data_IF_385266218988
#
_entry.id   IF_385266218988
#
_cell.length_a   1.000
_cell.length_b   1.000
_cell.length_c   1.000
_cell.angle_alpha   90.00
_cell.angle_beta   90.00
_cell.angle_gamma   90.00
#
_symmetry.space_group_name_H-M   'P 1'
#
loop_
_entity.id
_entity.type
_entity.pdbx_description
1 polymer ?
#
# COMPACT_ATOMS: atom_id res chain seq x y z
N UNK A 1 -23.54 4.53 -17.71
CA UNK A 1 -23.49 4.74 -16.29
C UNK A 1 -22.26 3.87 -16.16
N UNK A 2 -20.82 3.81 -16.13
CA UNK A 2 -19.95 3.32 -16.13
C UNK A 2 -18.74 3.99 -15.50
N UNK A 3 -18.75 4.86 -14.63
CA UNK A 3 -18.04 6.04 -13.98
C UNK A 3 -17.57 5.29 -12.46
N UNK A 4 -17.58 4.13 -11.68
CA UNK A 4 -17.50 3.96 -10.72
C UNK A 4 -15.58 2.92 -10.76
N UNK A 5 -15.72 2.81 -12.04
CA UNK A 5 -13.77 2.47 -12.16
C UNK A 5 -13.03 3.65 -12.48
N UNK A 6 -13.72 4.64 -13.49
CA UNK A 6 -12.46 5.41 -14.04
C UNK A 6 -12.57 6.78 -12.94
N UNK A 7 -13.28 7.14 -12.12
CA UNK A 7 -12.81 8.30 -10.96
C UNK A 7 -11.96 7.69 -10.13
N UNK A 8 -11.70 6.48 -9.59
CA UNK A 8 -11.07 6.64 -8.61
C UNK A 8 -9.41 6.01 -8.85
N UNK A 9 -9.12 5.81 -10.16
CA UNK A 9 -8.29 5.99 -10.89
C UNK A 9 -7.58 7.10 -11.71
N UNK A 10 -8.37 7.50 -12.24
CA UNK A 10 -7.96 8.74 -13.05
C UNK A 10 -7.78 10.03 -12.53
N UNK A 11 -7.97 10.40 -11.19
CA UNK A 11 -8.05 11.75 -10.58
C UNK A 11 -6.11 12.07 -10.02
N UNK A 12 -5.54 10.84 -9.90
CA UNK A 12 -4.30 11.13 -8.69
C UNK A 12 -3.21 10.23 -9.70
N UNK A 13 -2.74 9.99 -10.91
CA UNK A 13 -1.44 10.08 -11.55
C UNK A 13 -1.50 9.36 -12.50
N UNK A 14 -0.60 9.81 -13.76
CA UNK A 14 -0.33 9.63 -14.88
C UNK A 14 0.09 8.03 -14.72
N UNK A 15 0.51 7.42 -13.82
CA UNK A 15 1.43 5.77 -13.63
C UNK A 15 0.81 5.44 -12.30
N UNK A 16 0.63 4.21 -12.19
CA UNK A 16 -0.13 3.17 -10.71
C UNK A 16 1.15 4.09 -9.87
N UNK A 17 1.08 4.04 -8.73
CA UNK A 17 1.72 4.21 -7.58
C UNK A 17 2.81 2.68 -7.25
N UNK A 18 1.82 1.60 -7.54
CA UNK A 18 2.53 0.13 -7.53
C UNK A 18 3.91 0.32 -8.46
N UNK A 19 3.47 0.57 -9.52
CA UNK A 19 4.50 0.70 -10.78
C UNK A 19 5.51 1.91 -10.17
N UNK A 20 5.03 2.82 -9.97
CA UNK A 20 6.30 4.15 -9.67
C UNK A 20 7.68 3.33 -8.54
N UNK A 21 6.94 2.68 -7.64
CA UNK A 21 7.81 2.09 -6.48
C UNK A 21 7.98 0.74 -6.87
N UNK A 22 8.04 -0.14 -7.87
CA UNK A 22 8.55 -1.13 -8.56
C UNK A 22 9.90 -1.03 -9.52
N UNK A 23 9.70 0.19 -10.71
CA UNK A 23 10.00 0.33 -12.12
C UNK A 23 10.94 1.26 -11.78
N UNK A 24 10.76 1.75 -10.85
CA UNK A 24 11.79 3.51 -11.04
C UNK A 24 12.81 3.66 -9.60
N UNK A 25 11.75 3.22 -8.10
CA UNK A 25 12.59 3.83 -7.00
C UNK A 25 12.91 2.35 -6.82
N UNK A 26 12.29 1.36 -6.31
CA UNK A 26 13.33 0.09 -5.65
C UNK A 26 14.59 0.14 -7.62
N UNK A 27 14.86 0.18 -8.47
CA UNK A 27 15.47 0.18 -9.10
C UNK A 27 16.69 0.84 -8.91
N UNK A 28 16.59 2.20 -8.73
CA UNK A 28 17.47 3.20 -7.92
C UNK A 28 17.94 2.73 -6.88
N UNK A 29 17.49 1.81 -5.95
CA UNK A 29 17.99 1.52 -4.69
C UNK A 29 18.92 -0.09 -4.96
N UNK A 30 18.83 -0.43 -6.35
CA UNK A 30 19.38 -1.86 -6.51
C UNK A 30 20.52 -1.82 -7.16
N UNK A 31 20.61 -0.07 -7.75
CA UNK A 31 21.59 0.34 -8.57
C UNK A 31 22.27 0.94 -7.41
N UNK A 32 21.67 1.23 -6.78
CA UNK A 32 23.01 2.44 -5.35
C UNK A 32 23.26 1.76 -5.02
N UNK A 33 22.85 -0.02 -4.03
CA UNK A 33 23.40 -0.97 -3.53
C UNK A 33 24.31 -2.01 -3.94
N UNK A 34 24.13 -1.58 -5.17
CA UNK A 34 25.52 -3.11 -6.37
C UNK A 34 26.80 -2.50 -6.38
N UNK A 35 27.57 -1.48 -6.01
CA UNK A 35 28.38 -1.29 -5.95
C UNK A 35 29.55 -1.13 -4.57
N UNK A 36 30.19 -2.34 -4.77
CA UNK A 36 30.81 -2.91 -3.68
C UNK A 36 32.19 -2.41 -3.93
N UNK A 37 32.58 -1.26 -4.55
CA UNK A 37 33.88 -0.38 -5.07
C UNK A 37 34.21 0.06 -3.89
N UNK A 38 35.46 0.91 -3.16
CA UNK A 38 36.00 1.81 -2.18
C UNK A 38 34.98 2.59 -2.47
N UNK A 39 33.90 3.06 -0.67
CA UNK A 39 32.84 3.95 -1.07
C UNK A 39 32.91 5.40 -0.65
N UNK A 40 33.26 6.30 -1.09
CA UNK A 40 33.27 7.16 -1.16
C UNK A 40 32.30 7.60 -0.25
N UNK A 41 32.32 8.91 0.61
CA UNK A 41 31.26 8.85 1.32
C UNK A 41 30.17 10.26 0.48
N UNK A 42 30.77 10.41 -0.70
CA UNK A 42 29.51 10.76 -1.68
C UNK A 42 28.92 9.88 -2.07
N UNK A 43 29.00 8.28 -2.47
CA UNK A 43 28.26 7.29 -2.88
C UNK A 43 27.11 6.91 -1.76
N UNK A 44 27.85 6.49 -0.14
CA UNK A 44 27.14 6.42 0.36
C UNK A 44 25.44 7.34 0.81
N UNK A 45 26.34 9.30 0.65
CA UNK A 45 25.38 10.16 0.90
C UNK A 45 23.88 9.82 -0.29
N UNK A 46 24.18 9.39 -1.60
CA UNK A 46 23.73 9.34 -3.00
C UNK A 46 22.89 8.00 -2.44
N UNK A 47 23.07 6.42 -2.17
CA UNK A 47 22.43 5.90 -1.28
C UNK A 47 21.67 5.90 -0.64
N UNK A 48 22.02 6.49 0.48
CA UNK A 48 20.89 7.15 1.54
C UNK A 48 19.92 8.50 1.14
N UNK A 49 20.08 9.34 0.24
CA UNK A 49 18.86 9.76 -0.60
C UNK A 49 18.03 8.48 -1.08
N UNK A 50 18.76 7.91 -1.73
CA UNK A 50 17.57 6.88 -2.93
C UNK A 50 16.95 5.91 -1.81
N UNK A 51 17.19 5.54 -0.62
CA UNK A 51 16.68 5.01 0.64
C UNK A 51 15.57 5.64 1.17
N UNK A 52 16.14 6.95 1.30
CA UNK A 52 14.71 7.75 2.05
C UNK A 52 14.16 8.36 0.75
N UNK A 53 14.03 8.56 -0.23
CA UNK A 53 13.13 9.08 -1.41
C UNK A 53 12.23 7.75 -1.54
N UNK A 54 12.77 6.58 -1.42
CA UNK A 54 11.78 5.31 -1.63
C UNK A 54 11.05 5.34 -0.02
N UNK A 55 11.57 5.39 0.86
CA UNK A 55 10.68 5.46 2.17
C UNK A 55 9.57 6.46 2.46
N UNK A 56 9.76 7.69 2.30
CA UNK A 56 8.99 9.26 2.05
C UNK A 56 7.65 8.80 0.89
N UNK A 57 8.29 8.41 -0.25
CA UNK A 57 7.18 7.62 -1.00
C UNK A 57 6.31 6.81 -0.51
N UNK A 58 6.78 5.92 -0.31
CA UNK A 58 5.96 4.66 0.85
C UNK A 58 5.28 4.92 1.32
N UNK A 59 5.75 5.72 2.43
CA UNK A 59 5.16 6.17 3.72
C UNK A 59 3.95 7.23 3.32
N UNK A 60 3.67 8.04 2.27
CA UNK A 60 3.11 9.11 1.81
C UNK A 60 1.86 8.11 1.13
N UNK A 61 2.06 6.92 0.23
CA UNK A 61 1.11 6.25 -0.47
C UNK A 61 0.52 5.24 0.55
N UNK A 62 1.35 5.28 1.64
CA UNK A 62 0.37 4.05 2.79
C UNK A 62 -0.30 5.33 3.55
N UNK A 63 0.31 6.69 3.96
CA UNK A 63 -0.73 7.48 4.59
C UNK A 63 -2.27 7.90 3.91
N UNK A 64 -2.05 8.17 2.27
CA UNK A 64 -3.31 7.87 1.82
C UNK A 64 -4.07 7.21 1.68
N UNK A 65 -3.64 5.48 1.77
CA UNK A 65 -4.56 4.83 1.83
C UNK A 65 -5.16 4.58 3.15
N UNK A 66 -4.54 5.07 4.16
CA UNK A 66 -5.23 4.53 5.42
C UNK A 66 -6.12 5.62 5.61
N UNK A 67 -5.71 6.69 5.06
CA UNK A 67 -6.44 7.92 5.60
C UNK A 67 -7.92 8.01 4.56
N UNK A 68 -7.75 7.51 2.74
CA UNK A 68 -8.97 6.69 2.77
C UNK A 68 -9.70 5.89 3.46
N UNK A 69 -8.78 4.44 4.03
CA UNK A 69 -10.01 3.90 4.71
C UNK A 69 -10.27 4.20 5.92
N UNK A 70 -9.99 5.27 6.33
CA UNK A 70 -10.83 5.84 7.66
C UNK A 70 -11.83 7.01 7.20
N UNK A 71 -12.00 7.05 6.03
CA UNK A 71 -12.91 8.20 5.46
C UNK A 71 -14.47 7.64 5.34
N UNK A 72 -15.41 8.72 5.77
CA UNK A 72 -16.48 8.26 5.16
C UNK A 72 -16.62 7.27 3.88
N UNK A 73 -16.20 7.89 3.27
CA UNK A 73 -16.56 7.35 1.62
C UNK A 73 -16.17 6.12 1.88
N UNK A 74 -15.03 5.53 2.37
CA UNK A 74 -14.92 4.00 2.10
C UNK A 74 -15.34 3.38 3.11
N UNK A 75 -16.42 3.55 4.05
CA UNK A 75 -17.43 3.59 5.07
C UNK A 75 -18.54 2.67 4.37
N UNK A 76 -18.83 4.03 4.00
CA UNK A 76 -20.11 4.04 2.57
C UNK A 76 -20.15 3.08 1.53
N UNK A 77 -19.12 2.89 1.01
CA UNK A 77 -19.11 1.88 -0.27
C UNK A 77 -18.92 0.77 0.29
N UNK A 78 -18.61 0.10 1.61
CA UNK A 78 -18.41 -0.52 2.43
C UNK A 78 -19.77 -1.35 2.37
N UNK A 79 -20.83 -0.36 3.06
CA UNK A 79 -21.83 -0.85 3.56
C UNK A 79 -22.70 -1.25 2.36
N UNK A 80 -22.77 -0.23 1.36
CA UNK A 80 -23.09 -0.48 0.13
C UNK A 80 -22.89 -2.00 -0.53
N UNK A 81 -21.57 -2.39 -0.43
CA UNK A 81 -20.87 -4.12 -0.77
C UNK A 81 -21.68 -4.52 -0.02
N UNK A 82 -21.72 -4.46 1.08
CA UNK A 82 -22.42 -5.66 2.10
C UNK A 82 -24.39 -5.88 1.70
N UNK A 83 -24.69 -4.76 1.64
CA UNK A 83 -25.98 -4.40 0.99
C UNK A 83 -26.20 -5.27 -0.19
N UNK A 84 -25.56 -5.10 -1.21
CA UNK A 84 -26.01 -5.80 -2.23
C UNK A 84 -25.59 -7.59 -2.23
N UNK A 85 -24.16 -8.05 -1.41
CA UNK A 85 -24.23 -8.80 -0.80
C UNK A 85 -25.10 -9.82 -0.53
N UNK A 86 -25.47 -9.33 0.83
CA UNK A 86 -27.31 -9.54 1.52
C UNK A 86 -28.17 -10.04 0.16
N UNK A 87 -28.79 -8.15 -0.77
CA UNK A 87 -29.54 -9.41 -1.43
C UNK A 87 -29.57 -10.06 -2.55
N UNK A 88 -28.12 -10.00 -3.35
CA UNK A 88 -27.90 -10.97 -3.80
C UNK A 88 -28.12 -12.78 -3.34
N UNK A 89 -27.39 -12.79 -2.08
CA UNK A 89 -27.56 -13.94 -0.88
C UNK A 89 -29.42 -14.01 -0.64
N UNK A 90 -30.13 -13.52 -0.75
CA UNK A 90 -31.61 -13.93 -0.48
C UNK A 90 -32.30 -14.29 -2.02
N UNK A 91 -31.56 -13.38 -3.08
CA UNK A 91 -32.38 -13.85 -4.32
C UNK A 91 -31.86 -15.34 -4.48
N UNK A 92 -30.47 -15.65 -4.31
CA UNK A 92 -30.71 -17.22 -4.59
C UNK A 92 -31.11 -18.03 -3.59
N UNK A 93 -31.41 -17.31 -2.56
CA UNK A 93 -32.17 -18.52 -1.25
C UNK A 93 -33.87 -18.81 -1.82
N UNK A 94 -34.39 -17.52 -2.39
CA UNK A 94 -35.88 -17.88 -2.57
C UNK A 94 -35.74 -18.77 -4.57
N UNK A 95 -35.20 -19.28 -4.87
CA UNK A 95 -34.99 -19.64 -6.22
C UNK A 95 -35.47 -18.34 -7.10
N UNK A 96 -34.85 -17.24 -7.12
CA UNK A 96 -35.69 -16.59 -7.92
C UNK A 96 -34.60 -16.73 -9.16
N UNK A 97 -35.00 -17.35 -10.31
CA UNK A 97 -34.33 -17.89 -11.64
C UNK A 97 -33.22 -16.54 -11.71
N UNK A 98 -31.60 -17.20 -11.13
CA UNK A 98 -30.27 -16.50 -10.45
C UNK A 98 -29.97 -16.80 -11.88
N UNK A 99 -30.77 -16.78 -13.14
CA UNK A 99 -30.38 -16.61 -14.74
C UNK A 99 -30.65 -15.26 -15.29
N UNK A 100 -31.59 -14.28 -14.58
CA UNK A 100 -31.76 -12.98 -15.21
C UNK A 100 -30.06 -12.06 -14.99
N UNK A 101 -30.35 -11.67 -16.15
CA UNK A 101 -28.83 -11.00 -17.00
C UNK A 101 -28.59 -9.52 -15.93
N UNK A 102 -29.55 -9.37 -15.30
CA UNK A 102 -29.38 -8.99 -13.72
C UNK A 102 -28.62 -8.77 -12.92
N UNK A 103 -28.69 -10.32 -12.65
CA UNK A 103 -28.90 -11.00 -11.31
C UNK A 103 -26.66 -10.85 -11.80
N UNK A 104 -26.87 -11.39 -12.27
CA UNK A 104 -24.81 -11.97 -13.17
C UNK A 104 -24.43 -11.03 -13.14
N UNK A 105 -24.90 -9.54 -13.36
CA UNK A 105 -24.40 -7.90 -13.62
C UNK A 105 -23.47 -7.67 -12.41
N UNK A 106 -24.64 -7.75 -11.30
CA UNK A 106 -24.70 -7.40 -10.27
C UNK A 106 -23.50 -8.16 -9.08
N UNK A 107 -23.48 -9.80 -9.56
CA UNK A 107 -22.76 -10.53 -9.01
C UNK A 107 -21.15 -10.47 -9.97
N UNK A 108 -20.77 -9.92 -10.81
CA UNK A 108 -19.87 -9.61 -11.70
C UNK A 108 -19.29 -8.23 -10.47
N UNK A 109 -20.10 -7.14 -10.72
CA UNK A 109 -19.56 -5.97 -10.03
C UNK A 109 -18.89 -5.96 -8.67
N UNK A 110 -20.03 -6.68 -8.01
CA UNK A 110 -19.55 -7.14 -6.23
C UNK A 110 -17.64 -7.89 -6.69
N UNK A 111 -17.35 -8.87 -7.28
CA UNK A 111 -16.59 -9.62 -7.40
C UNK A 111 -15.32 -8.55 -7.75
N UNK A 112 -15.25 -8.05 -8.96
CA UNK A 112 -14.33 -6.61 -9.16
C UNK A 112 -14.47 -5.54 -8.04
N UNK A 113 -15.61 -5.55 -7.49
CA UNK A 113 -15.34 -4.41 -5.97
C UNK A 113 -14.55 -5.04 -4.70
N UNK A 114 -14.86 -6.10 -4.53
CA UNK A 114 -14.03 -7.40 -3.75
C UNK A 114 -12.40 -7.40 -4.04
N UNK A 115 -12.41 -7.62 -5.55
CA UNK A 115 -11.28 -7.58 -5.64
C UNK A 115 -10.30 -6.53 -5.79
N UNK A 116 -10.69 -5.45 -5.60
CA UNK A 116 -10.44 -4.55 -5.77
C UNK A 116 -10.08 -3.69 -4.04
N UNK A 117 -11.01 -3.71 -3.51
CA UNK A 117 -10.33 -4.11 -2.06
C UNK A 117 -9.36 -5.22 -1.37
N UNK A 118 -9.56 -6.10 -2.05
CA UNK A 118 -7.99 -6.90 -1.42
C UNK A 118 -6.59 -6.28 -1.89
N UNK A 119 -6.69 -6.09 -3.24
CA UNK A 119 -5.75 -5.35 -3.69
C UNK A 119 -5.43 -3.96 -2.90
N UNK A 120 -6.34 -3.28 -2.40
CA UNK A 120 -6.37 -2.32 -1.96
C UNK A 120 -5.48 -2.19 -0.63
N UNK A 121 -5.88 -3.42 0.04
CA UNK A 121 -5.32 -4.04 1.71
C UNK A 121 -3.82 -4.35 1.25
N UNK A 122 -3.95 -5.07 -0.14
CA UNK A 122 -2.30 -5.82 0.17
C UNK A 122 -1.46 -4.51 -0.76
N UNK A 123 -1.68 -3.81 -1.42
CA UNK A 123 -0.79 -2.29 -1.67
C UNK A 123 -0.71 -1.44 -0.33
N UNK A 124 -1.92 -1.38 0.64
CA UNK A 124 -1.32 -0.48 1.81
C UNK A 124 -0.62 -1.51 2.86
N UNK A 125 -0.34 -2.62 2.85
CA UNK A 125 0.33 -3.59 3.67
C UNK A 125 2.05 -3.30 2.80
N UNK A 126 1.99 -3.29 1.54
CA UNK A 126 3.20 -3.27 0.87
C UNK A 126 4.12 -2.01 1.09
N UNK A 127 3.54 -1.10 0.72
CA UNK A 127 3.60 0.21 0.95
C UNK A 127 4.42 0.58 2.74
N UNK A 128 3.68 0.20 3.41
CA UNK A 128 4.01 0.03 4.75
C UNK A 128 5.25 -0.52 4.89
N UNK A 129 5.39 -1.89 4.47
CA UNK A 129 6.94 -2.54 4.99
C UNK A 129 7.79 -2.01 3.88
N UNK A 130 7.64 -1.22 2.40
CA UNK A 130 8.74 -0.53 2.43
C UNK A 130 9.13 0.33 3.03
N UNK A 131 8.31 1.53 3.43
CA UNK A 131 8.75 2.72 4.20
C UNK A 131 9.43 2.00 5.19
N UNK A 132 9.20 1.41 6.26
CA UNK A 132 9.95 0.44 7.30
C UNK A 132 11.45 0.24 7.02
N UNK A 133 11.22 -0.76 5.59
CA UNK A 133 12.23 -1.54 5.35
C UNK A 133 13.28 -0.54 4.96
N UNK A 134 12.97 0.61 4.32
CA UNK A 134 14.16 1.68 3.67
C UNK A 134 13.84 2.91 5.09
N UNK A 135 13.16 3.15 5.44
CA UNK A 135 13.80 3.72 7.25
C UNK A 135 15.09 3.28 7.63
N UNK A 136 14.66 2.01 7.78
CA UNK A 136 15.64 1.06 8.60
C UNK A 136 16.97 1.36 7.73
N UNK A 137 16.85 1.16 6.61
CA UNK A 137 18.43 1.23 5.81
C UNK A 137 18.93 2.61 5.98
N UNK A 138 17.74 3.73 6.11
CA UNK A 138 19.01 4.93 6.73
C UNK A 138 19.41 5.23 7.16
N UNK A 139 18.73 4.51 8.66
CA UNK A 139 19.59 4.72 10.06
C UNK A 139 20.33 3.83 10.19
N UNK A 140 20.96 3.09 9.34
CA UNK A 140 22.05 2.22 9.65
C UNK A 140 23.26 2.72 8.38
N UNK A 141 23.15 3.28 7.55
CA UNK A 141 23.98 3.67 6.97
C UNK A 141 24.61 5.64 7.60
N UNK A 142 23.91 6.33 8.54
CA UNK A 142 23.93 7.05 9.10
C UNK A 142 24.35 8.36 8.81
N UNK A 143 23.97 9.33 9.71
CA UNK A 143 23.62 10.95 10.08
C UNK A 143 22.69 11.71 9.26
N UNK A 144 21.60 11.99 10.08
CA UNK A 144 19.99 12.35 9.66
C UNK A 144 19.01 11.86 10.62
N UNK A 145 18.86 11.43 12.15
CA UNK A 145 18.54 10.27 12.42
C UNK A 145 16.98 10.81 13.49
N UNK A 146 17.40 12.16 13.77
CA UNK A 146 15.99 12.09 15.10
C UNK A 146 14.58 12.12 14.46
N UNK A 147 14.55 12.79 13.16
CA UNK A 147 13.08 12.99 12.87
C UNK A 147 12.56 11.59 11.98
N UNK A 148 13.77 10.72 11.34
CA UNK A 148 13.03 9.73 10.75
C UNK A 148 12.91 8.10 11.94
N UNK A 149 13.60 8.28 12.93
CA UNK A 149 13.19 7.70 13.95
C UNK A 149 11.70 7.69 14.44
N UNK A 150 11.68 8.86 14.58
CA UNK A 150 10.35 9.12 15.36
C UNK A 150 9.23 9.24 14.52
N UNK A 151 9.13 9.04 13.17
CA UNK A 151 8.11 8.52 12.20
C UNK A 151 8.55 7.02 12.51
N UNK A 152 9.61 6.57 12.36
CA UNK A 152 9.50 4.67 11.84
C UNK A 152 8.88 4.33 13.06
N UNK A 153 9.14 4.53 14.67
CA UNK A 153 8.31 4.53 15.72
C UNK A 153 6.75 4.72 15.64
N UNK A 154 6.64 6.09 15.48
CA UNK A 154 4.96 6.09 15.05
C UNK A 154 4.41 5.03 14.05
N UNK A 155 5.08 4.95 13.11
CA UNK A 155 4.41 3.92 12.31
C UNK A 155 4.12 1.94 12.52
N UNK A 156 5.42 1.96 13.34
CA UNK A 156 5.74 0.93 14.05
C UNK A 156 4.18 0.73 15.04
N UNK A 157 4.19 1.15 15.95
CA UNK A 157 3.46 1.42 16.99
C UNK A 157 1.74 1.67 16.51
N UNK A 158 1.55 2.57 15.23
CA UNK A 158 0.08 2.40 14.58
C UNK A 158 0.17 0.84 14.07
N UNK A 159 0.90 0.22 13.97
CA UNK A 159 1.09 -1.02 13.11
C UNK A 159 1.54 -2.65 13.75
N UNK A 160 1.93 -1.95 15.11
CA UNK A 160 2.22 -3.27 16.15
C UNK A 160 1.61 -4.49 16.43
N UNK A 161 0.23 -4.62 15.81
CA UNK A 161 -0.48 -5.42 15.37
C UNK A 161 -0.61 -6.23 14.35
N UNK A 162 0.76 -5.46 13.05
CA UNK A 162 0.98 -6.33 11.82
C UNK A 162 2.34 -7.31 11.54
N UNK A 163 2.17 -8.97 12.23
CA UNK A 163 3.15 -9.38 11.75
C UNK A 163 4.44 -9.22 11.15
N UNK A 164 4.33 -8.91 9.86
CA UNK A 164 5.17 -8.87 8.85
C UNK A 164 5.88 -7.84 8.90
N UNK A 165 5.38 -6.53 9.43
CA UNK A 165 6.18 -5.34 9.96
C UNK A 165 6.95 -5.47 11.83
N UNK A 166 6.70 -6.44 12.52
CA UNK A 166 6.93 -7.07 13.80
C UNK A 166 8.48 -7.40 13.09
N UNK A 167 8.63 -8.86 11.78
CA UNK A 167 9.65 -9.61 11.56
C UNK A 167 10.37 -8.67 10.90
N UNK A 168 10.06 -7.22 9.83
CA UNK A 168 10.90 -6.48 9.55
C UNK A 168 11.77 -5.47 11.09
N UNK A 169 10.87 -5.42 11.54
CA UNK A 169 11.61 -4.46 12.86
C UNK A 169 12.54 -5.66 13.25
N UNK A 170 12.23 -6.67 13.56
CA UNK A 170 12.80 -8.17 14.27
C UNK A 170 14.16 -8.13 13.30
N UNK A 171 14.04 -8.23 12.28
CA UNK A 171 15.61 -9.23 11.46
C UNK A 171 16.55 -8.01 11.19
N UNK A 172 16.55 -6.81 11.26
CA UNK A 172 17.16 -5.26 11.21
C UNK A 172 17.30 -4.54 12.43
N UNK A 173 16.77 -4.48 13.56
CA UNK A 173 17.07 -4.43 14.53
C UNK A 173 18.28 -5.48 15.67
N UNK A 174 19.23 -4.62 15.48
CA UNK A 174 20.68 -5.19 16.20
C UNK A 174 19.80 -5.03 18.04
N UNK A 175 19.57 -5.68 18.66
CA UNK A 175 18.96 -5.79 20.14
C UNK A 175 19.26 -7.07 20.28
#
# INVERSE_FOLDING_TARGET
>A
MLRICGNWLAETCLENPAVIMQTYLEKAVEVAGNYDGECSDELRNEQMKAFLSLARFSDTQYQRIENYMKSSEFENKQALLKRAKEEVGLLREHNIQTNDRYTIKVQRELELDECALRALKEDRKRFLCKAVENYISCLLSGEGHDMWIFRLCSLWLENSGVSEVNERWNEDSII
#
